data_IF_673056481010
#
_entry.id   IF_673056481010
#
_cell.length_a   1.000
_cell.length_b   1.000
_cell.length_c   1.000
_cell.angle_alpha   90.00
_cell.angle_beta   90.00
_cell.angle_gamma   90.00
#
_symmetry.space_group_name_H-M   'P 1'
#
loop_
_entity.id
_entity.type
_entity.pdbx_description
1 polymer ?
#
# COMPACT_ATOMS: atom_id res chain seq x y z
N UNK A 1 20.92 -14.88 -8.93
CA UNK A 1 20.21 -15.18 -7.81
C UNK A 1 19.98 -14.15 -7.00
N UNK A 2 19.38 -13.44 -6.96
CA UNK A 2 18.22 -13.05 -6.31
C UNK A 2 17.08 -12.01 -6.60
N UNK A 3 16.12 -12.08 -7.37
CA UNK A 3 15.40 -11.21 -7.79
C UNK A 3 13.63 -11.67 -7.59
N UNK A 4 13.53 -11.66 -6.07
CA UNK A 4 12.08 -12.04 -5.92
C UNK A 4 11.71 -11.22 -4.40
N UNK A 5 12.76 -10.20 -4.17
CA UNK A 5 11.61 -9.61 -3.13
C UNK A 5 11.36 -8.01 -2.90
N UNK A 6 12.05 -7.49 -4.33
CA UNK A 6 11.62 -6.01 -4.43
C UNK A 6 10.67 -5.65 -4.88
N UNK A 7 9.72 -6.15 -5.72
CA UNK A 7 8.46 -5.97 -6.26
C UNK A 7 7.82 -5.44 -4.59
N UNK A 8 7.78 -6.05 -3.60
CA UNK A 8 6.84 -5.25 -2.30
C UNK A 8 7.13 -3.94 -1.86
N UNK A 9 8.08 -3.87 -1.55
CA UNK A 9 8.58 -2.25 -1.12
C UNK A 9 8.17 -1.79 -1.92
N UNK A 10 8.64 -1.56 -3.54
CA UNK A 10 8.26 -0.23 -4.29
C UNK A 10 6.38 -0.22 -3.97
N UNK A 11 5.91 -1.00 -4.35
CA UNK A 11 3.56 -1.07 -3.67
C UNK A 11 4.11 0.03 -1.90
N UNK A 12 4.43 -0.62 -0.86
CA UNK A 12 4.35 -0.34 -0.22
C UNK A 12 4.98 1.29 0.06
N UNK A 13 6.02 1.65 -0.31
CA UNK A 13 6.82 2.89 -0.91
C UNK A 13 5.64 3.80 -1.55
N UNK A 14 4.85 3.27 -2.35
CA UNK A 14 3.53 4.30 -2.84
C UNK A 14 2.51 4.23 -2.59
N UNK A 15 1.71 2.61 -1.79
CA UNK A 15 0.82 2.99 -1.00
C UNK A 15 0.94 3.95 0.53
N UNK A 16 2.34 4.07 0.78
CA UNK A 16 2.57 5.18 2.13
C UNK A 16 2.75 6.89 1.28
N UNK A 17 3.07 6.83 0.27
CA UNK A 17 2.79 8.45 -0.50
C UNK A 17 1.21 8.61 -0.75
N UNK A 18 0.38 7.88 -1.01
CA UNK A 18 -0.89 8.12 -1.24
C UNK A 18 -1.39 7.95 -0.01
N UNK A 19 -1.08 7.39 1.65
CA UNK A 19 -2.02 7.33 2.20
C UNK A 19 -1.25 8.67 3.00
N UNK A 20 -0.11 9.59 2.91
CA UNK A 20 0.45 10.78 3.60
C UNK A 20 -0.26 11.95 2.43
N UNK A 21 -0.77 11.29 1.19
CA UNK A 21 -1.76 12.55 0.65
C UNK A 21 -3.37 12.75 1.01
N UNK A 22 -3.58 11.14 1.03
CA UNK A 22 -5.28 10.78 1.93
C UNK A 22 -4.90 11.94 3.55
N UNK A 23 -4.06 11.56 4.48
CA UNK A 23 -3.98 12.14 5.66
C UNK A 23 -3.87 14.01 5.49
N UNK A 24 -2.55 14.25 4.28
CA UNK A 24 -3.32 15.91 4.11
C UNK A 24 -4.37 16.57 3.35
N UNK A 25 -4.27 15.78 2.84
CA UNK A 25 -6.57 16.29 2.66
C UNK A 25 -7.48 15.97 3.50
N UNK A 26 -7.20 15.18 4.76
CA UNK A 26 -8.16 15.09 5.72
C UNK A 26 -8.76 13.80 5.52
N UNK A 27 -8.77 12.68 4.18
CA UNK A 27 -9.57 12.40 3.64
C UNK A 27 -9.64 10.82 3.99
N UNK A 28 -10.55 11.11 5.61
CA UNK A 28 -10.57 9.61 6.52
C UNK A 28 -11.19 8.58 5.78
N UNK A 29 -11.85 8.79 4.36
CA UNK A 29 -12.99 7.61 4.16
C UNK A 29 -11.09 7.24 2.99
N UNK A 30 -10.22 7.85 2.05
CA UNK A 30 -9.40 7.81 1.50
C UNK A 30 -8.42 6.79 2.05
N UNK A 31 -8.22 7.52 3.27
CA UNK A 31 -7.34 6.33 3.87
C UNK A 31 -7.56 4.91 4.13
N UNK A 32 -9.29 5.09 4.70
CA UNK A 32 -9.36 3.45 4.66
C UNK A 32 -9.90 2.47 3.53
N UNK A 33 -9.54 2.65 2.31
CA UNK A 33 -9.34 2.39 0.81
C UNK A 33 -8.31 2.11 0.50
N UNK A 34 -6.98 2.99 1.36
CA UNK A 34 -5.79 2.78 0.84
C UNK A 34 -5.48 1.49 1.70
N UNK A 35 -5.26 2.05 3.07
CA UNK A 35 -5.03 0.45 4.05
C UNK A 35 -5.77 -1.00 3.59
N UNK A 36 -7.33 -0.46 3.00
CA UNK A 36 -8.17 -1.87 2.73
C UNK A 36 -7.14 -2.46 1.61
N UNK A 37 -7.20 -1.87 0.59
CA UNK A 37 -6.18 -2.38 -0.54
C UNK A 37 -4.72 -3.00 -0.36
N UNK A 38 -4.24 -2.20 0.41
CA UNK A 38 -2.98 -2.55 1.13
C UNK A 38 -2.67 -4.38 1.44
N UNK A 39 -3.80 -4.40 2.37
CA UNK A 39 -4.18 -5.82 3.15
C UNK A 39 -4.23 -6.57 2.36
N UNK A 40 -5.27 -6.62 1.21
CA UNK A 40 -5.76 -6.75 -0.03
C UNK A 40 -4.20 -7.72 -1.14
N UNK A 41 -3.76 -6.33 -0.77
CA UNK A 41 -2.71 -6.70 -1.78
C UNK A 41 -1.54 -8.17 -1.22
N UNK A 42 -1.17 -7.79 -0.20
CA UNK A 42 -0.47 -8.69 0.97
C UNK A 42 -1.14 -9.75 0.75
N UNK A 43 -2.51 -10.00 1.34
CA UNK A 43 -3.40 -11.29 1.16
C UNK A 43 -2.99 -12.10 -0.13
N UNK A 44 -3.10 -11.20 -1.11
CA UNK A 44 -3.13 -11.84 -2.42
C UNK A 44 -1.73 -12.61 -3.18
N UNK A 45 -0.73 -11.59 -2.45
CA UNK A 45 0.25 -12.25 -2.31
C UNK A 45 1.06 -13.37 -1.75
N UNK A 46 0.47 -13.31 -0.45
CA UNK A 46 0.70 -14.76 0.67
C UNK A 46 0.22 -16.12 -0.19
N UNK A 47 -0.79 -16.39 -1.40
CA UNK A 47 -1.24 -17.57 -1.46
C UNK A 47 -0.65 -18.39 -2.92
#
# INVERSE_FOLDING_TARGET
MKVSTRKTTLQIDDFLDLLNLATQLGDQKWQKEILRKLELHISNLTN
#
